data_IF_177112438463
#
_entry.id   IF_177112438463
#
_cell.length_a   1.000
_cell.length_b   1.000
_cell.length_c   1.000
_cell.angle_alpha   90.00
_cell.angle_beta   90.00
_cell.angle_gamma   90.00
#
_symmetry.space_group_name_H-M   'P 1'
#
loop_
_entity.id
_entity.type
_entity.pdbx_description
1 polymer ?
#
# COMPACT_ATOMS: atom_id res chain seq x y z
N UNK A 1 -0.55 -9.85 -67.54
CA UNK A 1 0.35 -8.78 -67.83
C UNK A 1 1.08 -8.58 -66.23
N UNK A 2 2.05 -8.33 -66.05
CA UNK A 2 3.42 -8.21 -65.64
C UNK A 2 3.47 -7.18 -65.51
N UNK A 3 3.07 -6.69 -63.36
CA UNK A 3 4.01 -5.70 -63.04
C UNK A 3 4.77 -6.42 -61.90
N UNK A 4 5.86 -6.11 -61.53
CA UNK A 4 7.18 -6.38 -60.74
C UNK A 4 6.86 -5.03 -59.85
N UNK A 5 7.09 -5.35 -58.13
CA UNK A 5 7.34 -4.37 -57.35
C UNK A 5 8.29 -4.77 -56.58
N UNK A 6 9.45 -4.25 -55.77
CA UNK A 6 10.86 -3.76 -55.64
C UNK A 6 10.66 -4.37 -54.52
N UNK A 7 12.29 -5.04 -54.45
CA UNK A 7 12.51 -5.33 -53.29
C UNK A 7 14.09 -4.34 -52.95
N UNK A 8 13.66 -3.63 -51.71
CA UNK A 8 14.75 -3.09 -50.74
C UNK A 8 15.93 -3.91 -49.61
N UNK A 9 16.51 -4.25 -50.13
CA UNK A 9 17.24 -4.77 -48.60
C UNK A 9 18.24 -3.85 -47.97
N UNK A 10 18.24 -3.17 -46.93
CA UNK A 10 18.75 -2.23 -46.11
C UNK A 10 19.65 -3.24 -45.18
N UNK A 11 20.75 -3.52 -45.15
CA UNK A 11 21.31 -3.93 -44.06
C UNK A 11 22.10 -2.31 -43.40
N UNK A 12 22.00 -2.38 -42.10
CA UNK A 12 22.75 -1.57 -41.53
C UNK A 12 22.65 -1.95 -39.82
N UNK A 13 23.95 -2.72 -39.69
CA UNK A 13 24.15 -2.99 -38.04
C UNK A 13 24.78 -1.55 -37.25
N UNK A 14 23.75 -1.60 -36.24
CA UNK A 14 24.10 -0.32 -35.11
C UNK A 14 23.43 -0.83 -33.85
N UNK A 15 24.53 -1.62 -32.91
CA UNK A 15 24.51 -1.59 -31.52
C UNK A 15 24.50 -0.63 -30.64
N UNK A 16 22.61 0.14 -30.01
CA UNK A 16 22.81 0.41 -28.77
C UNK A 16 22.28 -0.80 -28.02
N UNK A 17 22.85 -1.04 -26.90
CA UNK A 17 22.67 -1.78 -25.61
C UNK A 17 21.91 -0.63 -24.84
N UNK A 18 20.61 -0.47 -25.45
CA UNK A 18 19.66 -0.25 -24.11
C UNK A 18 19.78 -0.95 -23.38
N UNK A 19 20.15 -0.88 -22.11
CA UNK A 19 20.02 -1.02 -20.91
C UNK A 19 18.81 -0.32 -20.43
N UNK A 20 17.54 -1.30 -20.25
CA UNK A 20 16.51 -1.38 -20.06
C UNK A 20 16.51 -1.02 -18.36
N UNK A 21 16.74 -0.34 -18.12
CA UNK A 21 16.15 0.60 -16.62
C UNK A 21 14.97 -0.06 -16.67
N UNK A 22 14.88 -0.90 -15.48
CA UNK A 22 13.59 -1.72 -15.16
C UNK A 22 12.80 -0.52 -15.09
N UNK A 23 11.76 -0.17 -15.71
CA UNK A 23 10.52 0.49 -15.54
C UNK A 23 10.04 -0.12 -14.53
N UNK A 24 9.64 0.30 -13.37
CA UNK A 24 9.51 -0.31 -12.14
C UNK A 24 7.98 0.26 -12.56
N UNK A 25 7.11 -0.58 -13.33
CA UNK A 25 6.03 -0.61 -13.51
C UNK A 25 5.50 -0.55 -11.97
N UNK A 26 4.62 1.18 -12.22
CA UNK A 26 3.96 1.12 -10.53
C UNK A 26 3.00 0.09 -10.53
N UNK A 27 3.16 -0.97 -9.47
CA UNK A 27 2.04 -1.83 -8.82
C UNK A 27 1.02 -1.71 -8.76
N UNK A 28 -0.44 -2.52 -9.15
CA UNK A 28 -1.79 -2.05 -8.95
C UNK A 28 -2.13 -1.38 -7.88
N UNK A 29 -1.02 -1.83 -6.60
CA UNK A 29 -1.24 -1.28 -5.50
C UNK A 29 -0.71 0.42 -5.49
N UNK A 30 0.82 0.44 -5.87
CA UNK A 30 1.03 1.80 -5.60
C UNK A 30 0.04 3.03 -6.79
N UNK A 31 -0.58 2.20 -7.78
CA UNK A 31 -1.14 3.69 -8.29
C UNK A 31 -2.82 3.55 -7.98
N UNK A 32 -3.22 2.55 -7.37
CA UNK A 32 -4.64 2.49 -6.16
C UNK A 32 -4.33 3.57 -5.01
N UNK A 33 -3.08 3.44 -3.80
CA UNK A 33 -2.48 3.82 -3.09
C UNK A 33 -2.36 5.55 -3.43
N UNK A 34 -1.84 6.11 -4.53
CA UNK A 34 -1.57 7.52 -4.63
C UNK A 34 -3.08 7.94 -5.46
N UNK A 35 -4.92 7.67 -5.35
CA UNK A 35 -5.83 7.71 -5.56
C UNK A 35 -6.34 8.01 -4.16
N UNK A 36 -5.72 7.82 -2.98
CA UNK A 36 -6.72 7.64 -1.38
C UNK A 36 -6.71 9.34 -1.70
N UNK A 37 -8.15 9.64 -1.12
CA UNK A 37 -7.95 10.85 -0.44
C UNK A 37 -7.80 10.96 0.65
N UNK A 38 -6.77 12.03 1.08
CA UNK A 38 -6.45 12.37 2.52
C UNK A 38 -7.68 12.63 3.40
N UNK A 39 -7.81 12.08 4.41
CA UNK A 39 -9.21 12.45 5.15
C UNK A 39 -8.70 13.59 6.02
N UNK A 40 -9.85 14.05 6.71
CA UNK A 40 -9.83 15.22 8.13
C UNK A 40 -8.45 15.06 8.92
N UNK A 41 -8.54 13.61 8.89
CA UNK A 41 -7.58 13.05 10.39
C UNK A 41 -6.20 12.72 9.57
N UNK A 42 -5.73 12.69 8.46
CA UNK A 42 -4.28 12.90 7.65
C UNK A 42 -3.48 13.79 8.08
N UNK A 43 -2.05 13.62 8.74
CA UNK A 43 -1.20 14.64 8.70
C UNK A 43 -0.84 15.18 7.68
N UNK A 44 -0.49 15.96 6.94
CA UNK A 44 0.51 17.18 5.97
C UNK A 44 1.67 15.64 5.52
N UNK A 45 2.08 15.03 6.40
CA UNK A 45 3.23 13.62 5.63
C UNK A 45 2.58 12.56 4.97
N UNK A 46 1.25 12.04 6.18
CA UNK A 46 0.43 10.97 5.35
C UNK A 46 -0.01 10.86 4.51
N UNK A 47 -0.48 12.14 4.27
CA UNK A 47 -1.34 12.69 2.88
C UNK A 47 -0.14 12.62 1.96
N UNK A 48 0.80 13.40 2.14
CA UNK A 48 1.82 13.53 0.88
C UNK A 48 2.67 11.87 0.75
N UNK A 49 2.86 11.13 1.81
CA UNK A 49 2.77 9.87 1.54
C UNK A 49 1.73 8.86 0.97
N UNK A 50 0.91 8.89 1.24
CA UNK A 50 -0.18 8.39 1.01
C UNK A 50 -0.66 8.49 -1.14
N UNK A 51 -0.15 9.99 -1.07
CA UNK A 51 -0.54 10.46 -2.73
C UNK A 51 0.85 10.46 -3.23
N UNK A 52 2.32 9.91 -3.02
CA UNK A 52 3.32 9.82 -3.23
C UNK A 52 3.59 8.51 -2.92
N UNK A 53 3.23 7.00 -3.25
CA UNK A 53 3.94 6.12 -2.21
C UNK A 53 5.32 5.23 -2.59
N UNK A 54 5.75 5.81 -3.97
CA UNK A 54 6.94 5.59 -4.67
C UNK A 54 7.80 6.59 -4.19
N UNK A 55 8.05 7.45 -3.20
CA UNK A 55 9.15 8.06 -2.41
C UNK A 55 8.84 9.09 -1.43
N UNK A 56 8.14 8.13 -0.53
CA UNK A 56 7.74 8.43 0.85
C UNK A 56 8.99 9.53 1.58
N UNK A 57 10.05 9.50 1.34
CA UNK A 57 11.28 10.11 1.82
C UNK A 57 11.05 11.98 1.36
N UNK A 58 10.55 12.04 0.70
CA UNK A 58 10.17 13.58 0.19
C UNK A 58 8.92 13.60 1.12
N UNK A 59 8.08 13.40 1.14
CA UNK A 59 7.20 13.75 2.58
C UNK A 59 8.05 14.25 3.83
N UNK A 60 9.23 13.47 3.88
CA UNK A 60 9.98 13.60 5.34
C UNK A 60 9.46 12.56 6.53
N UNK A 61 8.35 11.40 5.53
CA UNK A 61 8.72 10.69 6.42
C UNK A 61 9.91 9.14 6.39
N UNK A 62 10.16 8.95 7.65
CA UNK A 62 10.94 8.07 7.92
C UNK A 62 10.45 6.66 6.92
N UNK A 63 11.66 5.89 6.76
CA UNK A 63 11.38 4.61 6.25
C UNK A 63 9.58 3.82 7.18
N UNK A 64 9.90 3.34 7.98
CA UNK A 64 9.19 2.82 9.39
C UNK A 64 7.70 3.25 9.39
N UNK A 65 7.68 5.20 9.52
CA UNK A 65 6.66 5.75 9.58
C UNK A 65 5.82 5.53 8.20
N UNK A 66 6.73 5.71 7.01
CA UNK A 66 6.09 5.36 5.63
C UNK A 66 5.29 4.10 5.48
N UNK A 67 5.96 2.81 5.95
CA UNK A 67 5.66 1.97 5.87
C UNK A 67 4.15 1.69 6.87
N UNK A 68 3.97 2.22 7.62
CA UNK A 68 2.88 2.22 8.70
C UNK A 68 1.97 2.59 7.64
N UNK A 69 1.66 3.96 7.13
CA UNK A 69 1.51 4.91 6.24
C UNK A 69 0.55 4.28 5.44
N UNK A 70 1.35 3.22 4.15
CA UNK A 70 0.99 2.68 3.61
C UNK A 70 0.21 1.34 3.57
N UNK A 71 0.78 0.92 4.96
CA UNK A 71 -0.03 -0.25 5.40
C UNK A 71 -1.19 -0.19 5.70
N UNK A 72 -1.85 1.52 6.63
CA UNK A 72 -3.04 1.24 7.07
C UNK A 72 -3.92 1.95 5.50
N UNK A 73 -3.44 2.42 4.43
CA UNK A 73 -3.96 2.79 3.39
C UNK A 73 -4.41 1.84 2.58
N UNK A 74 -3.43 0.54 2.96
CA UNK A 74 -3.82 -0.58 1.89
C UNK A 74 -5.14 -1.75 2.81
N UNK A 75 -5.06 -1.94 4.14
CA UNK A 75 -5.89 -1.89 4.78
C UNK A 75 -7.50 -1.61 4.60
N UNK A 76 -7.59 0.17 4.67
CA UNK A 76 -9.06 0.18 4.40
C UNK A 76 -9.30 0.70 3.00
N UNK A 77 -8.31 0.28 1.98
CA UNK A 77 -8.41 -0.70 0.58
C UNK A 77 -9.20 -2.14 0.75
N UNK A 78 -8.57 -2.66 1.35
CA UNK A 78 -8.97 -4.43 1.87
C UNK A 78 -10.21 -4.42 2.03
N UNK A 79 -10.63 -3.26 3.28
CA UNK A 79 -11.81 -3.63 3.83
C UNK A 79 -13.39 -2.68 2.98
N UNK A 80 -12.74 -2.69 2.00
CA UNK A 80 -13.99 -2.01 1.09
C UNK A 80 -14.25 -2.71 0.33
N UNK A 81 -13.29 -4.11 0.18
CA UNK A 81 -13.65 -4.98 -0.47
C UNK A 81 -15.16 -6.17 -0.23
N UNK A 82 -15.98 -6.58 -0.76
CA UNK A 82 -17.12 -7.25 -0.43
C UNK A 82 -16.18 -8.96 -0.29
N UNK A 83 -15.46 -9.31 -1.02
CA UNK A 83 -15.28 -11.00 -1.15
C UNK A 83 -13.92 -11.07 0.18
N UNK A 84 -14.29 -9.99 1.16
CA UNK A 84 -12.78 -10.24 2.45
C UNK A 84 -13.56 -11.77 3.43
N UNK A 85 -12.56 -12.31 3.75
CA UNK A 85 -12.93 -13.37 4.53
C UNK A 85 -13.53 -13.10 5.76
N UNK A 86 -14.21 -13.43 6.72
CA UNK A 86 -14.68 -12.58 7.66
C UNK A 86 -13.30 -12.33 9.01
N UNK A 87 -13.04 -13.37 9.23
CA UNK A 87 -11.58 -13.06 10.27
C UNK A 87 -10.89 -12.19 9.85
N UNK A 88 -10.42 -12.18 8.39
CA UNK A 88 -9.32 -10.88 7.99
C UNK A 88 -9.78 -9.62 8.20
N UNK A 89 -11.37 -9.47 7.86
CA UNK A 89 -12.00 -8.40 8.09
C UNK A 89 -12.32 -8.19 9.50
N UNK A 90 -12.40 -9.02 10.12
CA UNK A 90 -12.30 -8.54 11.82
C UNK A 90 -11.02 -8.27 12.74
N UNK A 91 -9.99 -8.33 11.71
CA UNK A 91 -8.50 -8.43 12.22
C UNK A 91 -8.02 -6.82 11.83
N UNK A 92 -8.65 -6.76 10.46
CA UNK A 92 -8.66 -4.95 9.82
C UNK A 92 -9.01 -3.95 10.69
N UNK A 93 -10.62 -4.72 10.66
CA UNK A 93 -11.59 -3.34 11.42
C UNK A 93 -10.78 -3.48 13.35
N UNK A 94 -10.50 -4.26 13.66
CA UNK A 94 -9.45 -4.13 15.18
C UNK A 94 -8.41 -3.37 14.90
N UNK A 95 -7.32 -3.36 13.94
CA UNK A 95 -6.35 -2.45 13.46
C UNK A 95 -6.97 -0.74 13.26
N UNK A 96 -8.08 -0.97 12.62
CA UNK A 96 -7.99 0.79 12.37
C UNK A 96 -8.94 1.28 13.57
N UNK A 97 -9.03 0.13 14.65
CA UNK A 97 -9.70 0.75 15.74
C UNK A 97 -8.68 1.22 16.90
N UNK A 98 -7.78 0.38 16.78
CA UNK A 98 -6.43 0.30 17.57
C UNK A 98 -5.65 1.84 16.88
N UNK A 99 -5.65 1.68 15.88
CA UNK A 99 -5.00 2.90 14.95
C UNK A 99 -5.81 4.34 15.65
N UNK A 100 -7.37 4.82 15.78
CA UNK A 100 -7.81 5.72 15.72
C UNK A 100 -8.69 5.84 17.07
N UNK A 101 -8.15 4.97 18.23
CA UNK A 101 -8.71 5.06 19.18
C UNK A 101 -7.72 5.34 20.09
N UNK A 102 -7.53 5.74 21.60
CA UNK A 102 -6.30 5.54 22.48
C UNK A 102 -6.54 4.06 22.94
N UNK A 103 -5.70 3.26 22.06
CA UNK A 103 -5.73 1.61 22.34
C UNK A 103 -3.87 1.69 22.85
N UNK A 104 -4.04 0.74 23.64
CA UNK A 104 -2.80 0.12 24.34
C UNK A 104 -1.72 -0.74 23.46
N UNK A 105 -0.58 -0.68 22.80
CA UNK A 105 -0.23 -1.69 22.12
C UNK A 105 0.40 -1.50 20.90
N UNK A 106 1.64 -1.87 19.86
CA UNK A 106 1.99 -1.85 18.86
C UNK A 106 0.78 -2.51 17.65
N UNK A 107 0.13 -1.61 17.41
CA UNK A 107 -1.13 -1.85 16.85
C UNK A 107 -0.61 -2.73 15.25
N UNK A 108 0.33 -2.36 14.42
CA UNK A 108 0.61 -3.37 13.44
C UNK A 108 0.87 -4.49 13.91
N UNK A 109 1.43 -4.90 14.94
CA UNK A 109 2.36 -6.24 15.62
C UNK A 109 1.01 -7.18 15.87
N UNK A 110 0.35 -6.19 16.67
CA UNK A 110 -1.06 -7.02 16.94
C UNK A 110 -1.96 -7.37 15.59
N UNK A 111 -2.07 -6.50 14.62
CA UNK A 111 -2.69 -7.17 13.43
C UNK A 111 -1.66 -8.35 12.88
N UNK A 112 -0.65 -8.67 12.88
CA UNK A 112 0.42 -9.68 12.27
C UNK A 112 -0.25 -11.04 12.84
N UNK A 113 -0.59 -10.66 14.30
CA UNK A 113 -0.95 -12.01 15.69
C UNK A 113 -1.79 -12.07 15.32
N UNK A 114 -3.29 -11.45 15.07
CA UNK A 114 -4.53 -11.63 14.42
C UNK A 114 -4.69 -12.31 12.91
N UNK A 115 -3.65 -12.16 12.40
CA UNK A 115 -3.60 -12.38 10.69
C UNK A 115 -3.03 -14.09 11.16
N UNK A 116 -1.93 -14.39 11.81
CA UNK A 116 -1.39 -15.19 12.26
C UNK A 116 -2.44 -16.91 12.90
N UNK A 117 -3.66 -16.23 13.58
CA UNK A 117 -4.24 -17.29 13.99
C UNK A 117 -5.44 -16.60 13.48
N UNK A 118 -5.89 -16.36 12.61
CA UNK A 118 -7.08 -16.25 11.44
C UNK A 118 -7.89 -15.42 12.13
N UNK A 119 -8.07 -14.56 12.71
CA UNK A 119 -9.54 -14.18 13.66
C UNK A 119 -9.17 -13.72 15.15
N UNK A 120 -8.26 -14.33 15.68
CA UNK A 120 -7.73 -14.15 17.58
C UNK A 120 -7.15 -12.44 17.59
N UNK A 121 -7.94 -11.35 17.89
CA UNK A 121 -6.67 -10.26 18.30
C UNK A 121 -6.53 -10.33 19.24
N UNK A 122 -5.15 -10.19 19.35
CA UNK A 122 -4.65 -10.26 21.12
C UNK A 122 -5.06 -9.44 21.70
N UNK A 123 -6.55 -9.30 22.82
CA UNK A 123 -6.42 -8.40 23.86
C UNK A 123 -6.17 -7.93 25.00
N UNK A 124 -5.30 -9.31 25.02
CA UNK A 124 -4.17 -8.67 26.34
C UNK A 124 -2.92 -7.86 25.83
N UNK A 125 -2.75 -7.71 24.75
CA UNK A 125 -1.67 -6.63 24.27
C UNK A 125 -2.06 -5.71 23.64
N UNK A 126 -3.42 -5.70 22.96
CA UNK A 126 -3.83 -4.55 22.69
C UNK A 126 -5.16 -4.24 22.75
N UNK A 127 -5.69 -3.20 23.77
CA UNK A 127 -6.90 -3.43 24.28
C UNK A 127 -7.14 -1.73 24.54
N UNK A 128 -8.30 -1.42 24.34
CA UNK A 128 -8.90 0.01 24.57
C UNK A 128 -8.08 0.81 26.00
N UNK A 129 -7.65 1.65 26.13
CA UNK A 129 -7.90 2.28 27.76
C UNK A 129 -8.94 2.40 28.09
N UNK A 130 -9.28 1.75 29.47
CA UNK A 130 -10.30 2.20 30.00
C UNK A 130 -10.32 3.60 30.20
N UNK A 131 -11.13 4.35 29.99
CA UNK A 131 -11.34 5.72 30.27
C UNK A 131 -11.65 5.80 32.08
N UNK A 132 -11.12 5.78 33.01
CA UNK A 132 -11.78 6.08 34.31
C UNK A 132 -12.84 6.70 34.74
N UNK A 133 -13.58 6.13 35.04
CA UNK A 133 -14.76 6.61 35.77
C UNK A 133 -14.58 7.69 36.88
#
# INVERSE_FOLDING_TARGET
MLVAVLALVGAGCGGSAHARASDTQPSATAVYLAQAQCGPQDSTISCCVKTHPGNPARCGATDFEAEEILFAARVAKELAREDLPEWKRYCMNEYEKCQNQDWIGPCYDCFRLCEGQQGEWPHDRCFRQRKGR
#
